data_IF_987415635409
#
_entry.id   IF_987415635409
#
_cell.length_a   1.000
_cell.length_b   1.000
_cell.length_c   1.000
_cell.angle_alpha   90.00
_cell.angle_beta   90.00
_cell.angle_gamma   90.00
#
_symmetry.space_group_name_H-M   'P 1'
#
loop_
_entity.id
_entity.type
_entity.pdbx_description
1 polymer ?
2 polymer ?
3 water ?
#
loop_
_entity_poly.entity_id
_entity_poly.type
_entity_poly.pdbx_seq_one_letter_code
_entity_poly.pdbx_strand_id
1 'polydeoxyribonucleotide' '(DG)(DC)(DC)(DA)(DA)(DT)(DT)(DG)(DG)(DC)' ?
#
# COMPACT_ATOMS: atom_id res chain seq x y z
N UNK C 6 -7.82 -36.59 3.29
CA UNK C 6 -8.94 -35.62 3.51
C UNK C 6 -9.26 -34.88 2.22
N UNK C 7 -10.44 -35.13 1.67
CA UNK C 7 -10.83 -34.46 0.44
C UNK C 7 -10.98 -32.97 0.67
N UNK C 8 -10.73 -32.20 -0.37
CA UNK C 8 -10.87 -30.76 -0.27
C UNK C 8 -12.21 -30.31 -0.81
N UNK C 9 -13.13 -31.25 -1.03
CA UNK C 9 -14.45 -30.91 -1.56
C UNK C 9 -15.18 -29.95 -0.64
N UNK C 10 -15.87 -28.97 -1.22
CA UNK C 10 -16.61 -27.98 -0.44
C UNK C 10 -18.07 -28.35 -0.30
N UNK C 11 -18.74 -27.78 0.70
CA UNK C 11 -20.13 -28.08 0.98
C UNK C 11 -21.09 -27.18 0.20
N UNK C 12 -21.20 -27.46 -1.09
CA UNK C 12 -22.08 -26.67 -1.93
C UNK C 12 -23.53 -26.85 -1.49
N UNK C 13 -23.89 -28.00 -0.91
CA UNK C 13 -25.27 -28.15 -0.45
C UNK C 13 -25.62 -27.14 0.68
N UNK C 14 -24.73 -27.02 1.65
CA UNK C 14 -24.94 -26.09 2.75
C UNK C 14 -25.03 -24.65 2.22
N UNK C 15 -24.18 -24.30 1.26
CA UNK C 15 -24.22 -22.96 0.68
C UNK C 15 -25.56 -22.73 -0.03
N UNK C 16 -26.03 -23.74 -0.76
CA UNK C 16 -27.31 -23.60 -1.46
C UNK C 16 -28.44 -23.38 -0.44
N UNK C 17 -28.30 -23.97 0.73
CA UNK C 17 -29.30 -23.80 1.78
C UNK C 17 -29.29 -22.37 2.31
N UNK C 18 -28.10 -21.80 2.44
CA UNK C 18 -27.96 -20.43 2.91
C UNK C 18 -28.66 -19.51 1.92
N UNK C 19 -28.36 -19.71 0.64
CA UNK C 19 -28.94 -18.93 -0.44
C UNK C 19 -30.46 -19.07 -0.41
N UNK C 20 -30.93 -20.31 -0.28
CA UNK C 20 -32.36 -20.61 -0.24
C UNK C 20 -33.07 -20.00 0.96
N UNK C 21 -32.34 -19.82 2.06
CA UNK C 21 -32.91 -19.25 3.27
C UNK C 21 -33.11 -17.74 3.13
N UNK C 22 -32.89 -17.22 1.92
CA UNK C 22 -33.05 -15.81 1.66
C UNK C 22 -32.16 -14.89 2.48
N UNK C 23 -31.38 -15.46 3.38
CA UNK C 23 -30.49 -14.67 4.24
C UNK C 23 -29.53 -13.82 3.40
N UNK C 24 -29.30 -12.59 3.84
CA UNK C 24 -28.37 -11.71 3.16
C UNK C 24 -26.99 -12.35 3.25
N UNK C 25 -26.39 -12.62 2.11
CA UNK C 25 -25.07 -13.25 2.09
C UNK C 25 -23.94 -12.25 2.20
N UNK C 26 -23.01 -12.52 3.11
CA UNK C 26 -21.82 -11.70 3.27
C UNK C 26 -20.70 -12.72 3.23
N UNK C 27 -19.45 -12.27 3.14
CA UNK C 27 -18.34 -13.21 3.01
C UNK C 27 -18.30 -14.26 4.10
N UNK C 28 -18.59 -13.85 5.33
CA UNK C 28 -18.54 -14.80 6.44
C UNK C 28 -19.61 -15.89 6.42
N UNK C 29 -20.88 -15.55 6.28
CA UNK C 29 -21.85 -16.64 6.29
C UNK C 29 -21.67 -17.53 5.07
N UNK C 30 -21.17 -16.96 3.96
CA UNK C 30 -20.93 -17.74 2.76
C UNK C 30 -19.82 -18.78 2.97
N UNK C 31 -18.65 -18.36 3.42
CA UNK C 31 -17.59 -19.34 3.61
C UNK C 31 -17.89 -20.28 4.77
N UNK C 32 -18.55 -19.78 5.82
CA UNK C 32 -18.89 -20.63 6.96
C UNK C 32 -19.80 -21.77 6.47
N UNK C 33 -20.76 -21.45 5.63
CA UNK C 33 -21.66 -22.49 5.14
C UNK C 33 -20.95 -23.49 4.24
N UNK C 34 -20.19 -22.98 3.27
CA UNK C 34 -19.51 -23.85 2.33
C UNK C 34 -18.37 -24.67 2.96
N UNK C 35 -17.91 -24.28 4.14
CA UNK C 35 -16.83 -25.03 4.78
C UNK C 35 -17.35 -26.08 5.78
N UNK C 36 -18.66 -26.12 6.00
CA UNK C 36 -19.19 -27.11 6.96
C UNK C 36 -18.83 -28.53 6.61
N UNK C 37 -18.16 -29.21 7.55
CA UNK C 37 -17.75 -30.58 7.36
C UNK C 37 -16.56 -30.76 6.44
N UNK C 38 -15.87 -29.67 6.10
CA UNK C 38 -14.72 -29.77 5.20
C UNK C 38 -13.45 -29.65 6.02
N UNK C 39 -12.30 -29.74 5.37
CA UNK C 39 -11.05 -29.59 6.09
C UNK C 39 -10.65 -28.12 6.15
N UNK C 40 -11.58 -27.23 5.81
CA UNK C 40 -11.29 -25.79 5.88
C UNK C 40 -12.12 -25.10 6.95
N UNK C 41 -11.56 -24.03 7.51
CA UNK C 41 -12.28 -23.26 8.49
C UNK C 41 -12.02 -21.78 8.21
N UNK C 42 -13.03 -20.96 8.49
CA UNK C 42 -12.91 -19.51 8.29
C UNK C 42 -12.73 -18.82 9.64
N UNK C 43 -11.91 -17.78 9.68
CA UNK C 43 -11.75 -17.01 10.90
C UNK C 43 -12.14 -15.58 10.58
N UNK C 44 -12.93 -14.95 11.45
CA UNK C 44 -13.23 -13.53 11.27
C UNK C 44 -12.25 -12.85 12.21
N UNK C 45 -11.62 -11.77 11.80
CA UNK C 45 -10.63 -11.10 12.66
C UNK C 45 -9.64 -12.08 13.33
N UNK C 46 -8.87 -12.86 12.54
CA UNK C 46 -7.88 -13.83 13.04
C UNK C 46 -6.78 -13.10 13.82
N UNK C 47 -6.13 -13.81 14.75
CA UNK C 47 -5.10 -13.17 15.58
C UNK C 47 -3.64 -13.55 15.30
N UNK C 48 -3.43 -14.38 14.29
CA UNK C 48 -2.10 -14.89 13.92
C UNK C 48 -1.01 -13.83 13.70
N UNK C 49 -1.43 -12.64 13.27
CA UNK C 49 -0.50 -11.56 12.95
C UNK C 49 -0.56 -10.37 13.93
N UNK C 50 -0.98 -10.65 15.17
CA UNK C 50 -1.11 -9.60 16.20
C UNK C 50 0.17 -9.23 16.95
N UNK C 51 1.28 -9.92 16.71
CA UNK C 51 2.50 -9.63 17.46
C UNK C 51 3.67 -9.43 16.51
N UNK C 52 3.74 -8.24 15.90
CA UNK C 52 4.79 -7.97 14.92
C UNK C 52 5.71 -6.78 15.15
N UNK C 53 5.12 -5.69 15.65
CA UNK C 53 5.83 -4.41 15.76
C UNK C 53 6.57 -3.95 17.00
N UNK C 54 6.08 -4.27 18.19
CA UNK C 54 6.74 -3.82 19.41
C UNK C 54 8.19 -4.26 19.51
N UNK C 55 8.48 -5.44 18.96
CA UNK C 55 9.83 -5.98 19.01
C UNK C 55 10.78 -5.43 17.95
N UNK C 56 10.27 -4.54 17.09
CA UNK C 56 11.11 -3.97 16.06
C UNK C 56 12.23 -3.18 16.70
N UNK C 57 13.45 -3.43 16.22
CA UNK C 57 14.65 -2.80 16.75
C UNK C 57 14.87 -1.46 16.05
N UNK C 58 14.88 -0.38 16.83
CA UNK C 58 15.08 0.95 16.29
C UNK C 58 16.47 1.49 16.61
N UNK C 59 17.11 2.14 15.64
CA UNK C 59 18.44 2.70 15.88
C UNK C 59 18.36 3.63 17.09
N UNK C 60 19.42 3.68 17.88
CA UNK C 60 19.43 4.52 19.07
C UNK C 60 19.21 6.00 18.70
N UNK C 61 19.53 6.35 17.47
CA UNK C 61 19.36 7.72 17.01
C UNK C 61 17.87 8.05 16.89
N UNK C 62 17.07 7.05 16.49
CA UNK C 62 15.64 7.22 16.36
C UNK C 62 14.95 7.23 17.72
N UNK C 63 15.36 6.32 18.59
CA UNK C 63 14.80 6.23 19.94
C UNK C 63 14.84 7.57 20.64
N UNK C 64 15.97 8.26 20.50
CA UNK C 64 16.14 9.55 21.15
C UNK C 64 15.20 10.62 20.60
N UNK C 65 14.77 10.46 19.36
CA UNK C 65 13.91 11.47 18.76
C UNK C 65 12.41 11.22 18.84
N UNK C 66 12.00 10.03 19.26
CA UNK C 66 10.56 9.76 19.31
C UNK C 66 10.01 9.71 20.74
N UNK C 67 8.70 9.58 20.85
CA UNK C 67 8.05 9.47 22.15
C UNK C 67 8.22 8.05 22.66
N UNK C 68 8.74 7.91 23.88
CA UNK C 68 8.96 6.59 24.45
C UNK C 68 8.08 6.41 25.69
N UNK C 69 6.88 5.85 25.50
CA UNK C 69 5.94 5.62 26.60
C UNK C 69 6.47 4.61 27.61
N UNK C 70 5.95 4.70 28.82
CA UNK C 70 6.31 3.77 29.87
C UNK C 70 5.60 2.48 29.44
N UNK C 71 6.32 1.57 28.81
CA UNK C 71 5.69 0.35 28.32
C UNK C 71 6.69 -0.81 28.17
N UNK C 72 6.26 -2.01 28.53
CA UNK C 72 7.12 -3.19 28.39
C UNK C 72 6.93 -3.76 26.99
N UNK C 73 7.77 -3.32 26.06
CA UNK C 73 7.68 -3.74 24.68
C UNK C 73 7.85 -5.24 24.44
N UNK C 74 8.53 -5.91 25.37
CA UNK C 74 8.75 -7.35 25.24
C UNK C 74 7.45 -8.14 25.33
N UNK C 75 6.48 -7.60 26.05
CA UNK C 75 5.20 -8.29 26.20
C UNK C 75 4.05 -7.56 25.50
N UNK C 76 4.40 -6.54 24.73
CA UNK C 76 3.40 -5.76 23.99
C UNK C 76 3.16 -6.40 22.62
N UNK C 77 1.91 -6.60 22.26
CA UNK C 77 1.59 -7.19 20.95
C UNK C 77 0.90 -6.15 20.09
N UNK C 78 1.65 -5.71 19.09
CA UNK C 78 1.20 -4.72 18.11
C UNK C 78 1.35 -5.39 16.76
N UNK C 79 0.25 -5.47 16.01
CA UNK C 79 0.32 -6.10 14.70
C UNK C 79 -0.89 -5.71 13.88
N UNK C 80 -1.33 -6.63 13.02
CA UNK C 80 -2.50 -6.36 12.18
C UNK C 80 -3.62 -7.34 12.45
N UNK C 81 -4.81 -6.97 12.00
CA UNK C 81 -6.01 -7.78 12.15
C UNK C 81 -6.72 -7.93 10.81
N UNK C 82 -6.42 -8.99 10.06
CA UNK C 82 -7.04 -9.24 8.76
C UNK C 82 -8.56 -9.34 8.90
N UNK C 83 -9.27 -9.02 7.84
CA UNK C 83 -10.73 -9.12 7.89
C UNK C 83 -11.09 -10.59 8.10
N UNK C 84 -10.35 -11.48 7.47
CA UNK C 84 -10.63 -12.91 7.59
C UNK C 84 -9.43 -13.76 7.24
N UNK C 85 -9.55 -15.06 7.48
CA UNK C 85 -8.50 -16.00 7.13
C UNK C 85 -9.17 -17.33 6.83
N UNK C 86 -8.58 -18.08 5.91
CA UNK C 86 -9.10 -19.41 5.56
C UNK C 86 -7.95 -20.36 5.84
N UNK C 87 -8.20 -21.35 6.68
CA UNK C 87 -7.17 -22.31 7.05
C UNK C 87 -7.51 -23.71 6.63
N UNK C 88 -6.51 -24.42 6.10
CA UNK C 88 -6.65 -25.83 5.73
C UNK C 88 -6.22 -26.52 7.04
N UNK C 89 -7.17 -27.12 7.74
CA UNK C 89 -6.87 -27.73 9.04
C UNK C 89 -5.95 -28.93 9.06
N UNK C 90 -5.57 -29.44 7.90
CA UNK C 90 -4.67 -30.58 7.80
C UNK C 90 -3.22 -30.13 7.63
N UNK C 91 -3.01 -29.17 6.75
CA UNK C 91 -1.67 -28.65 6.50
C UNK C 91 -1.38 -27.43 7.38
N UNK C 92 -2.45 -26.86 7.93
CA UNK C 92 -2.39 -25.67 8.76
C UNK C 92 -1.86 -24.44 8.01
N UNK C 93 -1.93 -24.51 6.69
CA UNK C 93 -1.55 -23.38 5.85
C UNK C 93 -2.73 -22.42 5.90
N UNK C 94 -2.45 -21.13 5.92
CA UNK C 94 -3.52 -20.14 6.05
C UNK C 94 -3.43 -19.04 5.01
N UNK C 95 -4.58 -18.69 4.42
CA UNK C 95 -4.67 -17.59 3.47
C UNK C 95 -5.35 -16.46 4.22
N UNK C 96 -4.67 -15.32 4.35
CA UNK C 96 -5.21 -14.16 5.05
C UNK C 96 -5.91 -13.22 4.09
N UNK C 97 -7.05 -12.65 4.50
CA UNK C 97 -7.76 -11.81 3.56
C UNK C 97 -8.24 -10.47 4.05
N UNK C 98 -8.61 -9.63 3.11
CA UNK C 98 -9.11 -8.32 3.44
C UNK C 98 -10.41 -8.13 2.67
N UNK C 99 -11.25 -7.22 3.16
CA UNK C 99 -12.52 -6.89 2.48
C UNK C 99 -12.54 -5.36 2.30
N UNK C 100 -12.53 -4.90 1.07
CA UNK C 100 -12.57 -3.44 0.85
C UNK C 100 -13.86 -3.05 0.16
N UNK C 101 -14.73 -2.37 0.91
CA UNK C 101 -16.00 -1.93 0.37
C UNK C 101 -15.86 -0.46 0.01
N UNK C 102 -16.35 -0.06 -1.16
CA UNK C 102 -16.25 1.35 -1.52
C UNK C 102 -17.20 1.71 -2.65
N UNK C 103 -17.58 2.99 -2.70
CA UNK C 103 -18.48 3.48 -3.73
C UNK C 103 -17.71 3.60 -5.04
N UNK C 104 -18.41 3.98 -6.09
CA UNK C 104 -17.73 4.10 -7.37
C UNK C 104 -18.53 4.82 -8.42
N UNK C 105 -17.85 5.12 -9.53
CA UNK C 105 -18.48 5.80 -10.65
C UNK C 105 -19.16 4.71 -11.48
N UNK C 106 -20.49 4.72 -11.47
CA UNK C 106 -21.28 3.75 -12.21
C UNK C 106 -22.42 4.46 -12.94
N UNK C 107 -23.27 3.72 -13.63
CA UNK C 107 -24.32 4.40 -14.38
C UNK C 107 -25.17 5.34 -13.52
N UNK C 108 -25.45 6.51 -14.09
CA UNK C 108 -26.25 7.50 -13.39
C UNK C 108 -25.44 8.39 -12.44
N UNK C 109 -24.14 8.14 -12.31
CA UNK C 109 -23.31 8.94 -11.41
C UNK C 109 -22.18 9.60 -12.16
N UNK C 110 -21.64 10.66 -11.56
CA UNK C 110 -20.53 11.38 -12.15
C UNK C 110 -19.24 10.72 -11.68
N UNK C 111 -18.12 10.97 -12.38
CA UNK C 111 -16.83 10.40 -11.99
C UNK C 111 -16.47 10.70 -10.53
N UNK C 112 -16.94 11.83 -10.01
CA UNK C 112 -16.65 12.20 -8.63
C UNK C 112 -17.17 11.15 -7.63
N UNK C 113 -18.19 10.38 -8.01
CA UNK C 113 -18.69 9.38 -7.07
C UNK C 113 -17.63 8.31 -6.87
N UNK C 114 -16.67 8.23 -7.79
CA UNK C 114 -15.63 7.23 -7.62
C UNK C 114 -14.30 7.85 -7.24
N UNK C 115 -14.31 9.10 -6.77
CA UNK C 115 -13.04 9.76 -6.42
C UNK C 115 -12.34 9.24 -5.17
N UNK C 116 -13.00 8.42 -4.36
CA UNK C 116 -12.41 7.94 -3.12
C UNK C 116 -11.15 7.12 -3.37
N UNK C 117 -10.23 7.10 -2.40
CA UNK C 117 -8.97 6.36 -2.56
C UNK C 117 -8.60 5.56 -1.31
N UNK C 118 -9.52 5.44 -0.36
CA UNK C 118 -9.23 4.70 0.87
C UNK C 118 -8.81 3.24 0.61
N UNK C 119 -9.29 2.67 -0.50
CA UNK C 119 -8.97 1.28 -0.83
C UNK C 119 -7.46 1.09 -1.01
N UNK C 120 -6.75 2.18 -1.26
CA UNK C 120 -5.29 2.10 -1.41
C UNK C 120 -4.67 1.52 -0.14
N UNK C 121 -5.35 1.70 0.99
CA UNK C 121 -4.85 1.19 2.26
C UNK C 121 -4.52 -0.31 2.19
N UNK C 122 -5.29 -1.06 1.40
CA UNK C 122 -5.06 -2.51 1.30
C UNK C 122 -3.70 -2.83 0.70
N UNK C 123 -3.07 -1.86 0.06
CA UNK C 123 -1.78 -2.13 -0.56
C UNK C 123 -0.67 -2.31 0.47
N UNK C 124 -0.98 -2.08 1.75
CA UNK C 124 0.02 -2.29 2.79
C UNK C 124 0.48 -3.76 2.74
N UNK C 125 -0.36 -4.64 2.17
CA UNK C 125 0.00 -6.05 2.07
C UNK C 125 1.12 -6.37 1.08
N UNK C 126 1.43 -5.41 0.21
CA UNK C 126 2.53 -5.54 -0.76
C UNK C 126 3.86 -5.10 -0.14
N UNK C 127 3.86 -4.55 1.07
CA UNK C 127 5.15 -4.12 1.64
C UNK C 127 6.00 -5.36 1.90
N UNK C 128 7.32 -5.25 1.69
CA UNK C 128 8.14 -6.43 1.94
C UNK C 128 8.02 -7.00 3.34
N UNK C 129 7.86 -6.13 4.34
CA UNK C 129 7.76 -6.62 5.71
C UNK C 129 6.51 -7.48 5.92
N UNK C 130 5.36 -7.01 5.45
CA UNK C 130 4.15 -7.78 5.65
C UNK C 130 4.12 -9.03 4.77
N UNK C 131 4.70 -8.94 3.57
CA UNK C 131 4.75 -10.12 2.69
C UNK C 131 5.53 -11.22 3.42
N UNK C 132 6.67 -10.83 3.99
CA UNK C 132 7.51 -11.78 4.73
C UNK C 132 6.77 -12.37 5.94
N UNK C 133 6.10 -11.52 6.71
CA UNK C 133 5.35 -11.98 7.88
C UNK C 133 4.22 -12.93 7.46
N UNK C 134 3.49 -12.56 6.42
CA UNK C 134 2.38 -13.39 5.95
C UNK C 134 2.90 -14.77 5.48
N UNK C 135 3.95 -14.77 4.66
CA UNK C 135 4.49 -16.03 4.16
C UNK C 135 4.93 -16.93 5.32
N UNK C 136 5.63 -16.34 6.29
CA UNK C 136 6.12 -17.10 7.44
C UNK C 136 4.99 -17.68 8.27
N UNK C 137 4.02 -16.85 8.62
CA UNK C 137 2.93 -17.29 9.45
C UNK C 137 1.88 -18.13 8.77
N UNK C 138 1.54 -17.79 7.54
CA UNK C 138 0.52 -18.54 6.83
C UNK C 138 1.03 -19.79 6.13
N UNK C 139 2.33 -19.82 5.82
CA UNK C 139 2.88 -20.98 5.16
C UNK C 139 2.85 -21.02 3.64
N UNK C 140 2.27 -20.01 3.01
CA UNK C 140 2.20 -20.02 1.55
C UNK C 140 3.51 -19.41 1.01
N UNK C 141 4.49 -20.25 0.68
CA UNK C 141 5.76 -19.73 0.18
C UNK C 141 5.92 -19.78 -1.33
N UNK C 142 4.96 -20.40 -1.99
CA UNK C 142 4.98 -20.47 -3.45
C UNK C 142 4.99 -19.03 -3.99
N UNK C 143 6.02 -18.67 -4.73
CA UNK C 143 6.13 -17.31 -5.28
C UNK C 143 5.13 -16.97 -6.40
N UNK C 144 4.44 -17.98 -6.91
CA UNK C 144 3.48 -17.82 -7.98
C UNK C 144 2.23 -17.00 -7.57
N UNK C 145 1.95 -17.00 -6.27
CA UNK C 145 0.79 -16.30 -5.72
C UNK C 145 1.23 -15.45 -4.51
N UNK C 146 0.48 -14.39 -4.21
CA UNK C 146 0.78 -13.59 -3.03
C UNK C 146 0.05 -14.32 -1.90
N UNK C 147 0.48 -14.11 -0.64
CA UNK C 147 -0.12 -14.78 0.52
C UNK C 147 -1.40 -14.20 1.09
N UNK C 148 -1.97 -13.22 0.40
CA UNK C 148 -3.21 -12.59 0.85
C UNK C 148 -4.23 -12.55 -0.27
N UNK C 149 -5.47 -12.30 0.10
CA UNK C 149 -6.55 -12.21 -0.88
C UNK C 149 -7.40 -11.00 -0.49
N UNK C 150 -7.53 -10.02 -1.40
CA UNK C 150 -8.37 -8.84 -1.14
C UNK C 150 -9.68 -8.97 -1.89
N UNK C 151 -10.80 -8.90 -1.18
CA UNK C 151 -12.10 -8.98 -1.80
C UNK C 151 -12.69 -7.60 -1.81
N UNK C 152 -12.98 -7.10 -3.01
CA UNK C 152 -13.57 -5.77 -3.15
C UNK C 152 -15.07 -5.91 -3.25
N UNK C 153 -15.80 -4.96 -2.66
CA UNK C 153 -17.25 -4.96 -2.69
C UNK C 153 -17.76 -3.53 -2.92
N UNK C 154 -19.01 -3.40 -3.36
CA UNK C 154 -19.57 -2.08 -3.59
C UNK C 154 -19.44 -1.61 -5.03
N UNK C 155 -19.88 -0.40 -5.30
CA UNK C 155 -19.82 0.10 -6.67
C UNK C 155 -18.40 0.23 -7.22
N UNK C 156 -17.40 0.27 -6.35
CA UNK C 156 -16.01 0.34 -6.83
C UNK C 156 -15.75 -0.86 -7.78
N UNK C 157 -16.43 -1.97 -7.53
CA UNK C 157 -16.22 -3.15 -8.36
C UNK C 157 -16.75 -3.04 -9.80
N UNK C 158 -17.50 -1.98 -10.09
CA UNK C 158 -18.03 -1.81 -11.44
C UNK C 158 -17.57 -0.49 -12.05
N UNK C 159 -16.68 0.19 -11.32
CA UNK C 159 -16.16 1.49 -11.73
C UNK C 159 -15.07 1.23 -12.81
N UNK C 160 -15.22 1.83 -14.00
CA UNK C 160 -14.25 1.61 -15.10
C UNK C 160 -12.83 2.02 -14.80
N UNK C 161 -12.69 3.04 -13.95
CA UNK C 161 -11.38 3.56 -13.58
C UNK C 161 -10.78 2.73 -12.44
N UNK C 162 -11.56 2.50 -11.39
CA UNK C 162 -11.06 1.70 -10.26
C UNK C 162 -10.74 0.27 -10.65
N UNK C 163 -11.57 -0.33 -11.49
CA UNK C 163 -11.31 -1.71 -11.87
C UNK C 163 -10.00 -1.79 -12.65
N UNK C 164 -9.78 -0.86 -13.56
CA UNK C 164 -8.53 -0.89 -14.32
C UNK C 164 -7.33 -0.54 -13.46
N UNK C 165 -7.52 0.39 -12.52
CA UNK C 165 -6.44 0.79 -11.60
C UNK C 165 -5.98 -0.42 -10.78
N UNK C 166 -6.96 -1.14 -10.23
CA UNK C 166 -6.61 -2.31 -9.41
C UNK C 166 -6.01 -3.40 -10.29
N UNK C 167 -6.53 -3.56 -11.49
CA UNK C 167 -5.98 -4.57 -12.38
C UNK C 167 -4.50 -4.22 -12.62
N UNK C 168 -4.24 -2.95 -12.92
CA UNK C 168 -2.87 -2.48 -13.16
C UNK C 168 -1.96 -2.75 -11.95
N UNK C 169 -2.44 -2.39 -10.76
CA UNK C 169 -1.64 -2.61 -9.54
C UNK C 169 -1.19 -4.05 -9.36
N UNK C 170 -2.15 -4.98 -9.49
CA UNK C 170 -1.84 -6.38 -9.27
C UNK C 170 -0.95 -7.05 -10.33
N UNK C 171 -0.90 -6.46 -11.52
CA UNK C 171 -0.01 -6.96 -12.55
C UNK C 171 -0.14 -8.48 -12.74
N UNK C 172 0.94 -9.25 -12.59
CA UNK C 172 0.82 -10.69 -12.81
C UNK C 172 0.21 -11.52 -11.67
N UNK C 173 -0.37 -10.86 -10.66
CA UNK C 173 -1.01 -11.55 -9.54
C UNK C 173 -2.51 -11.27 -9.60
N UNK C 174 -3.11 -11.57 -10.76
CA UNK C 174 -4.53 -11.29 -10.95
C UNK C 174 -5.48 -12.14 -10.13
N UNK C 175 -5.00 -13.21 -9.52
CA UNK C 175 -5.93 -14.01 -8.73
C UNK C 175 -5.93 -13.63 -7.26
N UNK C 176 -5.09 -12.67 -6.88
CA UNK C 176 -5.02 -12.25 -5.48
C UNK C 176 -6.05 -11.22 -5.04
N UNK C 177 -6.95 -10.85 -5.95
CA UNK C 177 -8.06 -9.99 -5.58
C UNK C 177 -9.25 -10.57 -6.30
N UNK C 178 -10.43 -10.23 -5.81
CA UNK C 178 -11.66 -10.68 -6.42
C UNK C 178 -12.64 -9.54 -6.28
N UNK C 179 -13.35 -9.26 -7.36
CA UNK C 179 -14.37 -8.21 -7.38
C UNK C 179 -15.72 -8.88 -7.14
N UNK C 180 -16.29 -8.75 -5.94
CA UNK C 180 -17.59 -9.38 -5.66
C UNK C 180 -18.60 -8.30 -5.95
N UNK C 181 -19.16 -8.36 -7.16
CA UNK C 181 -20.06 -7.34 -7.65
C UNK C 181 -21.47 -7.36 -7.07
N UNK C 182 -22.14 -6.22 -7.10
CA UNK C 182 -23.50 -6.13 -6.55
C UNK C 182 -24.43 -7.22 -7.09
N UNK C 183 -25.23 -7.79 -6.20
CA UNK C 183 -26.17 -8.83 -6.57
C UNK C 183 -25.55 -10.17 -6.96
N UNK C 184 -24.24 -10.31 -6.82
CA UNK C 184 -23.62 -11.58 -7.18
C UNK C 184 -23.75 -12.59 -6.07
N UNK C 185 -23.92 -13.85 -6.46
CA UNK C 185 -24.07 -14.95 -5.51
C UNK C 185 -22.81 -15.23 -4.70
N UNK C 186 -22.99 -15.88 -3.56
CA UNK C 186 -21.86 -16.27 -2.77
C UNK C 186 -21.12 -17.35 -3.55
N UNK C 187 -21.83 -18.09 -4.40
CA UNK C 187 -21.18 -19.16 -5.17
C UNK C 187 -19.99 -18.65 -6.00
N UNK C 188 -20.14 -17.50 -6.65
CA UNK C 188 -19.04 -16.97 -7.47
C UNK C 188 -17.83 -16.57 -6.62
N UNK C 189 -18.10 -16.08 -5.42
CA UNK C 189 -17.00 -15.73 -4.50
C UNK C 189 -16.26 -17.02 -4.12
N UNK C 190 -17.02 -18.06 -3.79
CA UNK C 190 -16.40 -19.32 -3.41
C UNK C 190 -15.67 -19.95 -4.60
N UNK C 191 -16.25 -19.84 -5.78
CA UNK C 191 -15.60 -20.40 -6.97
C UNK C 191 -14.22 -19.79 -7.20
N UNK C 192 -14.06 -18.49 -6.94
CA UNK C 192 -12.74 -17.89 -7.15
C UNK C 192 -11.73 -18.59 -6.21
N UNK C 193 -12.07 -18.70 -4.94
CA UNK C 193 -11.20 -19.37 -3.98
C UNK C 193 -10.98 -20.83 -4.41
N UNK C 194 -12.06 -21.52 -4.71
CA UNK C 194 -11.99 -22.93 -5.08
C UNK C 194 -11.09 -23.24 -6.27
N UNK C 195 -11.20 -22.42 -7.31
CA UNK C 195 -10.46 -22.62 -8.54
C UNK C 195 -9.06 -22.02 -8.63
N UNK C 196 -8.85 -20.92 -7.91
CA UNK C 196 -7.59 -20.21 -7.99
C UNK C 196 -6.71 -20.14 -6.76
N UNK C 197 -7.29 -20.37 -5.57
CA UNK C 197 -6.50 -20.22 -4.36
C UNK C 197 -6.41 -21.43 -3.46
N UNK C 198 -7.44 -22.28 -3.48
CA UNK C 198 -7.47 -23.43 -2.59
C UNK C 198 -6.24 -24.32 -2.70
N UNK C 199 -5.77 -24.56 -3.92
CA UNK C 199 -4.62 -25.43 -4.11
C UNK C 199 -3.37 -24.96 -3.37
N UNK C 200 -3.26 -23.66 -3.10
CA UNK C 200 -2.06 -23.15 -2.44
C UNK C 200 -2.07 -23.41 -0.94
N UNK C 201 -3.15 -23.99 -0.43
CA UNK C 201 -3.23 -24.33 0.97
C UNK C 201 -2.87 -25.81 1.13
N UNK C 202 -2.61 -26.49 0.01
CA UNK C 202 -2.25 -27.90 0.04
C UNK C 202 -0.77 -28.10 0.37
N UNK D 3 32.31 8.72 -10.59
CA UNK D 3 31.28 9.75 -10.27
C UNK D 3 31.81 10.63 -9.13
N UNK D 4 32.40 11.76 -9.48
CA UNK D 4 32.96 12.65 -8.46
C UNK D 4 31.90 13.31 -7.58
N UNK D 5 32.28 13.55 -6.34
CA UNK D 5 31.40 14.21 -5.39
C UNK D 5 31.06 15.61 -5.87
N UNK D 6 32.06 16.34 -6.35
CA UNK D 6 31.81 17.71 -6.82
C UNK D 6 30.74 17.86 -7.92
N UNK D 7 30.71 16.90 -8.83
CA UNK D 7 29.77 16.98 -9.95
C UNK D 7 28.31 16.95 -9.53
N UNK D 8 28.06 16.57 -8.28
CA UNK D 8 26.69 16.52 -7.77
C UNK D 8 26.50 17.30 -6.47
N UNK D 9 27.45 18.17 -6.11
CA UNK D 9 27.33 18.90 -4.84
C UNK D 9 26.09 19.81 -4.78
N UNK D 10 25.34 19.69 -3.67
CA UNK D 10 24.14 20.48 -3.50
C UNK D 10 24.48 21.89 -2.98
N UNK D 11 23.53 22.81 -3.08
CA UNK D 11 23.75 24.19 -2.66
C UNK D 11 23.38 24.39 -1.21
N UNK D 12 24.22 23.90 -0.33
CA UNK D 12 23.98 23.97 1.09
C UNK D 12 23.92 25.41 1.59
N UNK D 13 24.64 26.33 0.94
CA UNK D 13 24.61 27.73 1.37
C UNK D 13 23.23 28.35 1.14
N UNK D 14 22.58 27.99 0.03
CA UNK D 14 21.27 28.55 -0.26
C UNK D 14 20.29 28.02 0.78
N UNK D 15 20.42 26.75 1.18
CA UNK D 15 19.52 26.20 2.20
C UNK D 15 19.76 26.88 3.56
N UNK D 16 21.03 27.13 3.88
CA UNK D 16 21.34 27.80 5.14
C UNK D 16 20.73 29.20 5.11
N UNK D 17 20.72 29.84 3.95
CA UNK D 17 20.12 31.17 3.85
C UNK D 17 18.62 31.11 4.14
N UNK D 18 17.94 30.09 3.61
CA UNK D 18 16.50 29.91 3.85
C UNK D 18 16.29 29.72 5.34
N UNK D 19 17.09 28.88 5.97
CA UNK D 19 16.94 28.65 7.39
C UNK D 19 17.15 29.96 8.16
N UNK D 20 18.19 30.70 7.80
CA UNK D 20 18.47 31.96 8.49
C UNK D 20 17.42 33.04 8.34
N UNK D 21 16.61 32.95 7.29
CA UNK D 21 15.57 33.93 6.99
C UNK D 21 14.39 33.84 7.96
N UNK D 22 14.27 32.72 8.66
CA UNK D 22 13.16 32.53 9.58
C UNK D 22 11.91 32.03 8.89
N UNK D 23 11.92 31.98 7.55
CA UNK D 23 10.75 31.52 6.82
C UNK D 23 10.37 30.08 7.19
N UNK D 24 9.07 29.78 7.25
CA UNK D 24 8.67 28.41 7.59
C UNK D 24 9.15 27.49 6.47
N UNK D 25 9.83 26.40 6.86
CA UNK D 25 10.33 25.46 5.87
C UNK D 25 9.36 24.33 5.59
N UNK D 26 9.28 23.94 4.34
CA UNK D 26 8.46 22.80 3.91
C UNK D 26 9.34 22.06 2.89
N UNK D 27 8.92 20.89 2.42
CA UNK D 27 9.78 20.12 1.51
C UNK D 27 10.13 20.86 0.24
N UNK D 28 9.16 21.62 -0.28
CA UNK D 28 9.37 22.36 -1.51
C UNK D 28 10.36 23.51 -1.42
N UNK D 29 10.20 24.42 -0.46
CA UNK D 29 11.17 25.52 -0.45
C UNK D 29 12.58 25.04 -0.05
N UNK D 30 12.64 23.99 0.76
CA UNK D 30 13.92 23.42 1.18
C UNK D 30 14.65 22.83 -0.04
N UNK D 31 13.98 21.98 -0.81
CA UNK D 31 14.68 21.41 -1.95
C UNK D 31 14.93 22.43 -3.05
N UNK D 32 13.99 23.36 -3.26
CA UNK D 32 14.21 24.39 -4.29
C UNK D 32 15.46 25.19 -3.92
N UNK D 33 15.63 25.49 -2.64
CA UNK D 33 16.81 26.26 -2.26
C UNK D 33 18.09 25.46 -2.47
N UNK D 34 18.09 24.23 -1.98
CA UNK D 34 19.29 23.40 -2.05
C UNK D 34 19.66 22.97 -3.47
N UNK D 35 18.70 23.08 -4.38
CA UNK D 35 18.98 22.74 -5.78
C UNK D 35 19.38 23.95 -6.63
N UNK D 36 19.40 25.14 -6.04
CA UNK D 36 19.74 26.34 -6.83
C UNK D 36 21.08 26.24 -7.52
N UNK D 37 21.09 26.44 -8.83
CA UNK D 37 22.33 26.38 -9.57
C UNK D 37 22.87 25.00 -9.82
N UNK D 38 22.14 23.96 -9.43
CA UNK D 38 22.60 22.60 -9.67
C UNK D 38 21.85 21.96 -10.83
N UNK D 39 22.19 20.71 -11.11
CA UNK D 39 21.56 19.99 -12.18
C UNK D 39 20.25 19.36 -11.72
N UNK D 40 19.95 19.46 -10.43
CA UNK D 40 18.71 18.88 -9.93
C UNK D 40 17.58 19.89 -9.92
N UNK D 41 16.36 19.41 -10.18
CA UNK D 41 15.20 20.27 -10.13
C UNK D 41 14.11 19.52 -9.38
N UNK D 42 13.31 20.26 -8.62
CA UNK D 42 12.23 19.66 -7.86
C UNK D 42 10.94 20.00 -8.59
N UNK D 43 10.06 19.01 -8.76
CA UNK D 43 8.76 19.26 -9.40
C UNK D 43 7.71 19.08 -8.31
N UNK D 44 6.74 19.99 -8.26
CA UNK D 44 5.62 19.90 -7.33
C UNK D 44 4.53 19.26 -8.24
N UNK D 45 3.88 18.21 -7.78
CA UNK D 45 2.86 17.56 -8.64
C UNK D 45 3.27 17.26 -10.13
N UNK D 46 4.37 16.52 -10.32
CA UNK D 46 4.89 16.10 -11.64
C UNK D 46 3.77 15.38 -12.41
N UNK D 47 3.80 15.47 -13.74
CA UNK D 47 2.77 14.85 -14.58
C UNK D 47 3.20 13.61 -15.34
N UNK D 48 4.37 13.07 -15.01
CA UNK D 48 4.89 11.90 -15.73
C UNK D 48 4.05 10.64 -15.68
N UNK D 49 3.23 10.52 -14.65
CA UNK D 49 2.40 9.34 -14.45
C UNK D 49 0.90 9.62 -14.61
N UNK D 50 0.59 10.67 -15.39
CA UNK D 50 -0.78 11.07 -15.64
C UNK D 50 -1.58 10.06 -16.47
N UNK D 51 -0.90 9.27 -17.31
CA UNK D 51 -1.60 8.36 -18.22
C UNK D 51 -1.21 6.92 -17.96
N UNK D 52 -1.96 6.23 -17.11
CA UNK D 52 -1.65 4.86 -16.75
C UNK D 52 -2.69 3.76 -16.92
N UNK D 53 -3.93 4.09 -16.58
CA UNK D 53 -4.97 3.10 -16.50
C UNK D 53 -6.02 2.88 -17.53
N UNK D 54 -6.38 3.91 -18.29
CA UNK D 54 -7.49 3.74 -19.19
C UNK D 54 -7.39 2.66 -20.27
N UNK D 55 -6.17 2.34 -20.71
CA UNK D 55 -6.02 1.31 -21.75
C UNK D 55 -5.72 -0.06 -21.17
N UNK D 56 -5.87 -0.21 -19.85
CA UNK D 56 -5.63 -1.51 -19.24
C UNK D 56 -6.64 -2.47 -19.89
N UNK D 57 -6.17 -3.62 -20.33
CA UNK D 57 -7.05 -4.59 -20.98
C UNK D 57 -7.88 -5.38 -19.96
N UNK D 58 -9.19 -5.46 -20.21
CA UNK D 58 -10.09 -6.23 -19.36
C UNK D 58 -10.74 -7.29 -20.24
N UNK D 59 -10.88 -8.52 -19.72
CA UNK D 59 -11.49 -9.65 -20.45
C UNK D 59 -12.94 -9.29 -20.79
N UNK D 60 -13.46 -9.83 -21.89
CA UNK D 60 -14.83 -9.57 -22.29
C UNK D 60 -15.81 -9.87 -21.16
N UNK D 61 -15.55 -10.92 -20.38
CA UNK D 61 -16.46 -11.28 -19.31
C UNK D 61 -16.40 -10.33 -18.11
N UNK D 62 -15.42 -9.44 -18.10
CA UNK D 62 -15.36 -8.44 -17.04
C UNK D 62 -16.05 -7.19 -17.60
N UNK D 63 -15.76 -6.87 -18.85
CA UNK D 63 -16.40 -5.72 -19.48
C UNK D 63 -17.90 -5.83 -19.34
N UNK D 64 -18.43 -7.03 -19.58
CA UNK D 64 -19.86 -7.24 -19.48
C UNK D 64 -20.44 -6.93 -18.10
N UNK D 65 -19.64 -7.04 -17.05
CA UNK D 65 -20.14 -6.82 -15.70
C UNK D 65 -19.88 -5.44 -15.09
N UNK D 66 -19.19 -4.55 -15.82
CA UNK D 66 -18.91 -3.25 -15.24
C UNK D 66 -19.62 -2.12 -15.97
N UNK D 67 -19.47 -0.91 -15.47
CA UNK D 67 -20.05 0.26 -16.11
C UNK D 67 -19.03 0.70 -17.17
N UNK D 68 -19.49 0.84 -18.41
CA UNK D 68 -18.62 1.24 -19.51
C UNK D 68 -19.07 2.60 -20.07
N UNK D 69 -18.49 3.69 -19.57
CA UNK D 69 -18.87 5.01 -20.05
C UNK D 69 -18.63 5.22 -21.53
N UNK D 70 -19.47 6.06 -22.11
CA UNK D 70 -19.39 6.36 -23.52
C UNK D 70 -18.32 7.41 -23.82
N UNK D 71 -17.07 7.03 -23.56
CA UNK D 71 -15.95 7.89 -23.83
C UNK D 71 -14.89 7.08 -24.55
N UNK D 72 -13.91 7.78 -25.07
CA UNK D 72 -12.83 7.13 -25.83
C UNK D 72 -11.66 6.84 -24.89
N UNK D 73 -11.59 5.61 -24.41
CA UNK D 73 -10.53 5.25 -23.47
C UNK D 73 -9.16 5.34 -24.11
N UNK D 74 -9.07 5.23 -25.44
CA UNK D 74 -7.76 5.25 -26.08
C UNK D 74 -7.03 6.60 -25.94
N UNK D 75 -7.74 7.66 -25.59
CA UNK D 75 -7.13 8.97 -25.41
C UNK D 75 -7.44 9.56 -24.03
N UNK D 76 -7.95 8.72 -23.16
CA UNK D 76 -8.29 9.16 -21.82
C UNK D 76 -7.08 8.96 -20.93
N UNK D 77 -6.77 9.95 -20.12
CA UNK D 77 -5.64 9.84 -19.22
C UNK D 77 -6.05 9.74 -17.76
N UNK D 78 -5.89 8.54 -17.22
CA UNK D 78 -6.15 8.25 -15.80
C UNK D 78 -4.84 7.77 -15.20
N UNK D 79 -4.40 8.42 -14.13
CA UNK D 79 -3.14 8.02 -13.54
C UNK D 79 -3.00 8.51 -12.13
N UNK D 80 -1.77 8.86 -11.77
CA UNK D 80 -1.49 9.35 -10.43
C UNK D 80 -0.73 10.68 -10.47
N UNK D 81 -0.71 11.36 -9.33
CA UNK D 81 -0.07 12.65 -9.22
C UNK D 81 0.77 12.65 -7.95
N UNK D 82 2.05 12.29 -8.07
CA UNK D 82 2.94 12.26 -6.90
C UNK D 82 3.03 13.63 -6.25
N UNK D 83 3.31 13.67 -4.95
CA UNK D 83 3.45 14.93 -4.22
C UNK D 83 4.63 15.72 -4.79
N UNK D 84 5.69 15.01 -5.20
CA UNK D 84 6.87 15.70 -5.75
C UNK D 84 7.72 14.72 -6.55
N UNK D 85 8.72 15.26 -7.25
CA UNK D 85 9.69 14.41 -7.94
C UNK D 85 10.97 15.19 -7.94
N UNK D 86 12.08 14.47 -7.93
CA UNK D 86 13.40 15.09 -8.02
C UNK D 86 14.06 14.54 -9.28
N UNK D 87 14.41 15.43 -10.19
CA UNK D 87 15.06 14.97 -11.43
C UNK D 87 16.49 15.46 -11.53
N UNK D 88 17.37 14.57 -12.01
CA UNK D 88 18.75 14.95 -12.30
C UNK D 88 18.60 15.28 -13.80
N UNK D 89 18.70 16.57 -14.17
CA UNK D 89 18.48 16.98 -15.54
C UNK D 89 19.59 16.59 -16.52
N UNK D 90 20.70 16.06 -16.01
CA UNK D 90 21.77 15.64 -16.90
C UNK D 90 21.55 14.19 -17.33
N UNK D 91 21.11 13.37 -16.39
CA UNK D 91 20.86 11.95 -16.66
C UNK D 91 19.38 11.68 -17.00
N UNK D 92 18.51 12.61 -16.63
CA UNK D 92 17.07 12.49 -16.86
C UNK D 92 16.43 11.39 -16.01
N UNK D 93 17.16 10.96 -14.98
CA UNK D 93 16.62 9.97 -14.03
C UNK D 93 15.78 10.77 -13.02
N UNK D 94 14.67 10.18 -12.59
CA UNK D 94 13.74 10.85 -11.69
C UNK D 94 13.34 9.98 -10.51
N UNK D 95 13.28 10.60 -9.32
CA UNK D 95 12.85 9.92 -8.10
C UNK D 95 11.49 10.55 -7.80
N UNK D 96 10.44 9.72 -7.70
CA UNK D 96 9.11 10.22 -7.42
C UNK D 96 8.84 10.16 -5.93
N UNK D 97 8.11 11.14 -5.40
CA UNK D 97 7.90 11.13 -3.97
C UNK D 97 6.50 11.36 -3.46
N UNK D 98 6.31 11.06 -2.19
CA UNK D 98 5.01 11.26 -1.54
C UNK D 98 5.28 11.93 -0.19
N UNK D 99 4.26 12.58 0.36
CA UNK D 99 4.37 13.24 1.64
C UNK D 99 3.14 12.79 2.41
N UNK D 100 3.36 12.11 3.53
CA UNK D 100 2.23 11.62 4.33
C UNK D 100 2.27 12.31 5.69
N UNK D 101 1.31 13.19 5.94
CA UNK D 101 1.26 13.92 7.20
C UNK D 101 0.17 13.28 8.04
N UNK D 102 0.46 13.03 9.31
CA UNK D 102 -0.58 12.39 10.15
C UNK D 102 -0.29 12.61 11.63
N UNK D 103 -1.36 12.64 12.43
CA UNK D 103 -1.21 12.77 13.87
C UNK D 103 -0.63 11.50 14.46
N UNK D 104 -0.44 11.50 15.79
CA UNK D 104 0.13 10.32 16.42
C UNK D 104 0.12 10.39 17.94
N UNK D 105 0.39 9.25 18.55
CA UNK D 105 0.45 9.17 20.00
C UNK D 105 1.83 9.67 20.44
N UNK D 106 1.85 10.86 21.04
CA UNK D 106 3.09 11.45 21.52
C UNK D 106 2.80 12.02 22.91
N UNK D 107 3.75 12.76 23.47
CA UNK D 107 3.57 13.35 24.80
C UNK D 107 2.30 14.18 24.92
N UNK D 108 1.58 14.02 26.03
CA UNK D 108 0.37 14.80 26.24
C UNK D 108 -0.85 14.32 25.51
N UNK D 109 -0.75 13.17 24.84
CA UNK D 109 -1.87 12.61 24.10
C UNK D 109 -2.31 11.25 24.63
N UNK D 110 -3.59 10.94 24.42
CA UNK D 110 -4.10 9.61 24.79
C UNK D 110 -3.62 8.71 23.64
N UNK D 111 -3.41 7.42 23.92
CA UNK D 111 -2.94 6.53 22.84
C UNK D 111 -3.85 6.53 21.61
N UNK D 112 -5.13 6.85 21.80
CA UNK D 112 -6.08 6.88 20.69
C UNK D 112 -5.71 7.94 19.65
N UNK D 113 -4.90 8.91 20.05
CA UNK D 113 -4.47 9.92 19.09
C UNK D 113 -3.64 9.31 17.95
N UNK D 114 -3.12 8.10 18.15
CA UNK D 114 -2.32 7.46 17.11
C UNK D 114 -3.03 6.32 16.38
N UNK D 115 -4.35 6.25 16.50
CA UNK D 115 -5.08 5.14 15.89
C UNK D 115 -5.24 5.27 14.38
N UNK D 116 -4.89 6.43 13.83
CA UNK D 116 -5.08 6.66 12.39
C UNK D 116 -4.34 5.70 11.46
N UNK D 117 -4.93 5.41 10.30
CA UNK D 117 -4.30 4.48 9.37
C UNK D 117 -4.31 4.91 7.91
N UNK D 118 -4.67 6.15 7.63
CA UNK D 118 -4.71 6.59 6.24
C UNK D 118 -3.32 6.54 5.60
N UNK D 119 -2.27 6.64 6.42
CA UNK D 119 -0.90 6.61 5.87
C UNK D 119 -0.64 5.33 5.09
N UNK D 120 -1.44 4.31 5.36
CA UNK D 120 -1.30 3.04 4.64
C UNK D 120 -1.48 3.22 3.12
N UNK D 121 -2.20 4.26 2.72
CA UNK D 121 -2.44 4.52 1.29
C UNK D 121 -1.13 4.65 0.50
N UNK D 122 -0.08 5.12 1.18
CA UNK D 122 1.20 5.33 0.54
C UNK D 122 1.76 4.02 0.05
N UNK D 123 1.29 2.92 0.63
CA UNK D 123 1.81 1.60 0.22
C UNK D 123 1.41 1.18 -1.18
N UNK D 124 0.55 1.96 -1.85
CA UNK D 124 0.20 1.64 -3.23
C UNK D 124 1.48 1.61 -4.08
N UNK D 125 2.50 2.31 -3.64
CA UNK D 125 3.74 2.38 -4.41
C UNK D 125 4.48 1.04 -4.41
N UNK D 126 4.10 0.14 -3.51
CA UNK D 126 4.72 -1.19 -3.47
C UNK D 126 4.04 -2.19 -4.41
N UNK D 127 2.92 -1.81 -5.03
CA UNK D 127 2.25 -2.75 -5.95
C UNK D 127 3.19 -3.03 -7.12
N UNK D 128 3.18 -4.28 -7.62
CA UNK D 128 4.06 -4.57 -8.74
C UNK D 128 3.81 -3.68 -9.94
N UNK D 129 2.55 -3.31 -10.16
CA UNK D 129 2.21 -2.46 -11.26
C UNK D 129 2.81 -1.07 -11.19
N UNK D 130 2.71 -0.40 -10.04
CA UNK D 130 3.28 0.94 -9.94
C UNK D 130 4.79 0.88 -9.86
N UNK D 131 5.35 -0.17 -9.25
CA UNK D 131 6.81 -0.29 -9.20
C UNK D 131 7.35 -0.33 -10.63
N UNK D 132 6.73 -1.14 -11.48
CA UNK D 132 7.19 -1.24 -12.88
C UNK D 132 7.05 0.10 -13.60
N UNK D 133 5.91 0.78 -13.41
CA UNK D 133 5.73 2.07 -14.06
C UNK D 133 6.77 3.10 -13.60
N UNK D 134 7.01 3.14 -12.29
CA UNK D 134 7.98 4.09 -11.72
C UNK D 134 9.39 3.81 -12.22
N UNK D 135 9.77 2.54 -12.22
CA UNK D 135 11.12 2.20 -12.68
C UNK D 135 11.30 2.50 -14.18
N UNK D 136 10.26 2.28 -14.99
CA UNK D 136 10.33 2.56 -16.42
C UNK D 136 10.46 4.05 -16.69
N UNK D 137 9.63 4.83 -16.01
CA UNK D 137 9.63 6.26 -16.24
C UNK D 137 10.83 6.97 -15.64
N UNK D 138 11.11 6.68 -14.37
CA UNK D 138 12.22 7.35 -13.70
C UNK D 138 13.60 6.87 -14.06
N UNK D 139 13.72 5.67 -14.62
CA UNK D 139 15.02 5.16 -15.00
C UNK D 139 15.84 4.44 -13.94
N UNK D 140 15.27 4.22 -12.75
CA UNK D 140 15.99 3.56 -11.66
C UNK D 140 15.68 2.07 -11.60
N UNK D 141 16.59 1.23 -12.11
CA UNK D 141 16.38 -0.21 -12.07
C UNK D 141 17.21 -0.95 -11.02
N UNK D 142 17.99 -0.20 -10.23
CA UNK D 142 18.82 -0.82 -9.19
C UNK D 142 17.90 -1.57 -8.25
N UNK D 143 18.15 -2.86 -8.07
CA UNK D 143 17.30 -3.67 -7.23
C UNK D 143 17.35 -3.36 -5.74
N UNK D 144 18.45 -2.81 -5.26
CA UNK D 144 18.56 -2.56 -3.83
C UNK D 144 17.82 -1.33 -3.32
N UNK D 145 17.22 -0.56 -4.22
CA UNK D 145 16.49 0.62 -3.82
C UNK D 145 15.15 0.62 -4.56
N UNK D 146 14.11 1.17 -3.94
CA UNK D 146 12.81 1.28 -4.60
C UNK D 146 12.83 2.63 -5.33
N UNK D 147 12.01 2.79 -6.37
CA UNK D 147 11.96 4.02 -7.17
C UNK D 147 11.19 5.20 -6.60
N UNK D 148 10.78 5.11 -5.35
CA UNK D 148 10.02 6.20 -4.74
C UNK D 148 10.56 6.53 -3.36
N UNK D 149 10.15 7.67 -2.84
CA UNK D 149 10.59 8.10 -1.52
C UNK D 149 9.38 8.72 -0.81
N UNK D 150 9.02 8.13 0.33
CA UNK D 150 7.87 8.63 1.08
C UNK D 150 8.40 9.40 2.29
N UNK D 151 8.02 10.67 2.38
CA UNK D 151 8.41 11.50 3.51
C UNK D 151 7.21 11.66 4.44
N UNK D 152 7.38 11.23 5.69
CA UNK D 152 6.32 11.32 6.69
C UNK D 152 6.55 12.60 7.50
N UNK D 153 5.46 13.20 7.96
CA UNK D 153 5.50 14.47 8.71
C UNK D 153 4.40 14.41 9.75
N UNK D 154 4.49 15.25 10.77
CA UNK D 154 3.46 15.27 11.80
C UNK D 154 3.81 14.40 13.01
N UNK D 155 2.91 14.34 13.98
CA UNK D 155 3.21 13.54 15.17
C UNK D 155 3.41 12.05 14.88
N UNK D 156 2.93 11.56 13.73
CA UNK D 156 3.14 10.15 13.42
C UNK D 156 4.62 9.82 13.45
N UNK D 157 5.47 10.79 13.12
CA UNK D 157 6.91 10.55 13.07
C UNK D 157 7.56 10.30 14.41
N UNK D 158 6.82 10.51 15.50
CA UNK D 158 7.38 10.28 16.83
C UNK D 158 6.52 9.29 17.63
N UNK D 159 5.52 8.72 16.97
CA UNK D 159 4.61 7.76 17.61
C UNK D 159 5.37 6.42 17.68
N UNK D 160 5.52 5.86 18.88
CA UNK D 160 6.24 4.59 19.09
C UNK D 160 5.75 3.38 18.32
N UNK D 161 4.43 3.32 18.08
CA UNK D 161 3.88 2.19 17.33
C UNK D 161 4.04 2.45 15.81
N UNK D 162 3.66 3.64 15.35
CA UNK D 162 3.77 3.96 13.93
C UNK D 162 5.19 3.92 13.40
N UNK D 163 6.16 4.40 14.19
CA UNK D 163 7.54 4.37 13.69
C UNK D 163 8.01 2.95 13.52
N UNK D 164 7.66 2.09 14.48
CA UNK D 164 8.03 0.68 14.39
C UNK D 164 7.27 -0.04 13.27
N UNK D 165 6.01 0.33 13.09
CA UNK D 165 5.18 -0.26 12.02
C UNK D 165 5.80 0.03 10.64
N UNK D 166 6.07 1.29 10.37
CA UNK D 166 6.62 1.67 9.07
C UNK D 166 8.01 1.05 8.89
N UNK D 167 8.81 1.02 9.96
CA UNK D 167 10.16 0.43 9.87
C UNK D 167 10.00 -1.02 9.42
N UNK D 168 9.01 -1.70 10.02
CA UNK D 168 8.75 -3.09 9.70
C UNK D 168 8.31 -3.25 8.26
N UNK D 169 7.38 -2.40 7.82
CA UNK D 169 6.90 -2.49 6.44
C UNK D 169 8.02 -2.44 5.41
N UNK D 170 8.92 -1.46 5.57
CA UNK D 170 9.98 -1.25 4.59
C UNK D 170 11.11 -2.29 4.58
N UNK D 171 11.23 -3.05 5.66
CA UNK D 171 12.19 -4.16 5.70
C UNK D 171 13.59 -3.75 5.25
N UNK D 172 14.15 -4.36 4.20
CA UNK D 172 15.50 -3.96 3.81
C UNK D 172 15.59 -2.77 2.86
N UNK D 173 14.52 -1.96 2.79
CA UNK D 173 14.50 -0.76 1.95
C UNK D 173 14.26 0.44 2.89
N UNK D 174 15.00 0.47 4.00
CA UNK D 174 14.85 1.55 4.97
C UNK D 174 15.08 2.94 4.43
N UNK D 175 15.91 3.08 3.39
CA UNK D 175 16.19 4.41 2.87
C UNK D 175 15.10 4.99 1.99
N UNK D 176 14.08 4.18 1.68
CA UNK D 176 12.99 4.65 0.83
C UNK D 176 11.88 5.43 1.56
N UNK D 177 12.09 5.70 2.85
CA UNK D 177 11.17 6.61 3.55
C UNK D 177 12.02 7.48 4.46
N UNK D 178 11.49 8.62 4.87
CA UNK D 178 12.20 9.48 5.82
C UNK D 178 11.17 10.10 6.75
N UNK D 179 11.49 10.12 8.04
CA UNK D 179 10.62 10.69 9.07
C UNK D 179 11.11 12.11 9.33
N UNK D 180 10.38 13.12 8.84
CA UNK D 180 10.79 14.51 9.03
C UNK D 180 10.01 14.98 10.26
N UNK D 181 10.69 14.96 11.41
CA UNK D 181 10.05 15.29 12.67
C UNK D 181 9.77 16.76 12.93
N UNK D 182 8.79 17.05 13.80
CA UNK D 182 8.42 18.41 14.15
C UNK D 182 9.70 19.11 14.65
N UNK D 183 9.90 20.34 14.26
CA UNK D 183 11.09 21.06 14.73
C UNK D 183 12.38 20.70 14.02
N UNK D 184 12.37 19.66 13.18
CA UNK D 184 13.60 19.30 12.49
C UNK D 184 13.78 20.27 11.34
N UNK D 185 15.01 20.66 11.05
CA UNK D 185 15.21 21.60 9.95
C UNK D 185 15.31 20.87 8.63
N UNK D 186 15.34 21.64 7.55
CA UNK D 186 15.43 21.09 6.20
C UNK D 186 16.72 20.34 5.93
N UNK D 187 17.81 20.75 6.59
CA UNK D 187 19.08 20.10 6.39
C UNK D 187 19.03 18.57 6.55
N UNK D 188 18.38 18.09 7.61
CA UNK D 188 18.27 16.66 7.84
C UNK D 188 17.53 15.95 6.70
N UNK D 189 16.47 16.59 6.19
CA UNK D 189 15.68 16.05 5.08
C UNK D 189 16.57 15.90 3.84
N UNK D 190 17.30 16.97 3.53
CA UNK D 190 18.17 16.94 2.35
C UNK D 190 19.33 15.95 2.54
N UNK D 191 19.87 15.85 3.75
CA UNK D 191 20.97 14.92 3.99
C UNK D 191 20.53 13.49 3.69
N UNK D 192 19.27 13.15 3.99
CA UNK D 192 18.81 11.80 3.70
C UNK D 192 18.90 11.56 2.19
N UNK D 193 18.33 12.47 1.41
CA UNK D 193 18.38 12.35 -0.05
C UNK D 193 19.84 12.32 -0.53
N UNK D 194 20.63 13.28 -0.05
CA UNK D 194 22.03 13.40 -0.48
C UNK D 194 22.87 12.16 -0.25
N UNK D 195 22.75 11.58 0.93
CA UNK D 195 23.54 10.42 1.34
C UNK D 195 23.01 9.08 0.89
N UNK D 196 21.69 8.96 0.76
CA UNK D 196 21.10 7.67 0.43
C UNK D 196 20.38 7.46 -0.89
N UNK D 197 19.95 8.53 -1.53
CA UNK D 197 19.18 8.40 -2.77
C UNK D 197 19.74 9.09 -4.01
N UNK D 198 20.45 10.20 -3.83
CA UNK D 198 20.98 10.96 -4.94
C UNK D 198 21.80 10.15 -5.94
N UNK D 199 22.62 9.24 -5.42
CA UNK D 199 23.47 8.41 -6.26
C UNK D 199 22.68 7.56 -7.24
N UNK D 200 21.40 7.31 -6.94
CA UNK D 200 20.59 6.50 -7.85
C UNK D 200 20.09 7.30 -9.03
N UNK D 201 20.35 8.61 -9.02
CA UNK D 201 19.97 9.44 -10.15
C UNK D 201 21.21 9.66 -11.08
N UNK D 202 22.33 9.07 -10.71
CA UNK D 202 23.52 9.18 -11.56
C UNK D 202 23.42 8.14 -12.69
#
# INVERSE_FOLDING_TARGET
MGKSELSGRLNWQALAGLKASGAEQNLYNVFNAVFEGTKYVLYEKPKHLKNLYAQVVLPDDVIKEIFNPLIDLSTTQWGVSPAFAIENTETHKILFGEIKRQDGWVEGKDPSAGRGNAHERSCKLFTPGLLKAYRTIGGINDEEILPFWVVFEGDITRDPKRVREITFWYDHYQDNYFMWRPNESGEKLVQHFNEKLKKYLD
MGKSELSGRLNWQALAGLKASGAEQNLYNVFNAVFEGTKYVLYEKPKHLKNLYAQVVLPDDVIKEIFNPLIDLSTTQWGVSPAFAIENTETHKILFGEIKRQDGWVEGKDPSAGRGNAHERSCKLFTPGLLKAYRTIGGINDEEILPFWVVFEGDITRDPKRVREITFWYDHYQDNYFMWRPNESGEKLVQHFNEKLKKYLD
#
